data_IF_584261777387
#
_entry.id   IF_584261777387
#
_cell.length_a   1.000
_cell.length_b   1.000
_cell.length_c   1.000
_cell.angle_alpha   90.00
_cell.angle_beta   90.00
_cell.angle_gamma   90.00
#
_symmetry.space_group_name_H-M   'P 1'
#
loop_
_entity.id
_entity.type
_entity.pdbx_description
1 polymer ?
#
# COMPACT_ATOMS: atom_id res chain seq x y z
N UNK A 1 -0.48 10.54 36.47
CA UNK A 1 1.06 10.84 36.66
C UNK A 1 1.60 11.66 35.27
N UNK A 2 2.15 13.11 35.64
CA UNK A 2 1.99 13.84 34.62
C UNK A 2 3.44 13.26 34.20
N UNK A 3 3.75 12.39 32.71
CA UNK A 3 5.22 12.31 32.52
C UNK A 3 6.01 13.47 32.09
N UNK A 4 7.40 13.80 32.89
CA UNK A 4 8.76 14.88 32.60
C UNK A 4 8.47 15.06 31.04
N UNK A 5 8.06 15.84 30.39
CA UNK A 5 8.38 16.38 29.12
C UNK A 5 9.86 16.85 28.93
N UNK A 6 10.81 16.57 28.12
CA UNK A 6 11.99 17.25 28.51
C UNK A 6 11.81 18.85 27.50
N UNK A 7 10.86 19.14 26.83
CA UNK A 7 10.76 19.84 26.36
C UNK A 7 9.28 20.77 27.05
N UNK A 8 9.51 21.61 28.01
CA UNK A 8 8.55 22.83 28.32
C UNK A 8 7.47 23.44 27.32
N UNK A 9 8.22 23.29 26.06
CA UNK A 9 7.03 23.96 24.99
C UNK A 9 6.85 23.13 23.86
N UNK A 10 5.59 23.23 22.87
CA UNK A 10 5.58 22.61 21.71
C UNK A 10 6.54 23.16 20.88
N UNK A 11 7.15 24.53 20.46
CA UNK A 11 7.93 25.00 19.82
C UNK A 11 9.46 24.70 19.99
N UNK A 12 9.67 24.00 21.47
CA UNK A 12 11.18 23.83 21.88
C UNK A 12 11.13 22.47 21.33
N UNK A 13 10.10 21.68 21.30
CA UNK A 13 10.07 20.17 20.77
C UNK A 13 10.21 19.99 19.36
N UNK A 14 9.43 21.59 18.45
CA UNK A 14 9.73 21.74 17.00
C UNK A 14 10.83 21.79 16.77
N UNK A 15 11.75 22.46 17.39
CA UNK A 15 13.03 22.92 17.06
C UNK A 15 14.21 21.50 16.78
N UNK A 16 13.92 21.13 18.09
CA UNK A 16 14.74 20.03 18.27
C UNK A 16 14.69 18.55 17.34
N UNK A 17 13.39 18.58 16.59
CA UNK A 17 12.76 17.84 16.03
C UNK A 17 13.26 18.51 14.39
N UNK A 18 13.15 19.38 14.30
CA UNK A 18 13.64 20.01 12.74
C UNK A 18 15.22 20.42 12.67
N UNK A 19 16.08 20.55 14.01
CA UNK A 19 17.66 20.15 14.14
C UNK A 19 17.58 19.54 13.84
N UNK A 20 17.24 17.80 14.43
CA UNK A 20 17.78 16.50 14.54
C UNK A 20 17.49 15.95 12.50
N UNK A 21 16.29 16.35 12.42
CA UNK A 21 16.05 16.06 10.85
C UNK A 21 17.35 17.11 9.71
N UNK A 22 17.20 17.84 9.83
CA UNK A 22 18.15 18.94 9.49
C UNK A 22 19.79 18.08 9.21
N UNK A 23 19.78 17.58 10.28
CA UNK A 23 21.32 16.83 10.46
C UNK A 23 21.20 15.45 9.88
N UNK A 24 20.26 14.53 10.01
CA UNK A 24 20.02 13.25 9.42
C UNK A 24 19.72 13.53 7.67
N UNK A 25 19.14 14.58 6.77
CA UNK A 25 19.02 15.12 5.53
C UNK A 25 20.22 15.22 4.48
N UNK A 26 21.13 15.93 5.89
CA UNK A 26 22.70 16.68 5.39
C UNK A 26 23.36 15.14 4.90
N UNK A 27 23.14 14.00 6.13
CA UNK A 27 24.22 13.50 5.95
C UNK A 27 23.64 11.86 4.88
N UNK A 28 22.78 11.77 4.82
CA UNK A 28 21.57 11.07 3.82
C UNK A 28 21.46 11.84 2.40
N UNK A 29 21.44 12.84 2.55
CA UNK A 29 21.22 13.27 0.85
C UNK A 29 19.74 13.32 0.70
N UNK A 30 18.61 14.06 1.75
CA UNK A 30 17.62 13.50 1.96
C UNK A 30 16.73 14.76 1.97
N UNK A 31 15.93 15.07 1.26
CA UNK A 31 14.68 16.35 2.03
C UNK A 31 14.50 16.43 3.11
N UNK A 32 14.55 17.47 3.67
CA UNK A 32 14.43 17.90 5.06
C UNK A 32 12.91 17.39 5.46
N UNK A 33 12.23 17.80 4.70
CA UNK A 33 10.57 18.16 4.77
C UNK A 33 10.06 16.73 4.54
N UNK A 34 10.74 15.38 3.86
CA UNK A 34 10.39 13.98 3.58
C UNK A 34 11.06 13.36 4.62
N UNK A 35 12.42 13.85 5.47
CA UNK A 35 12.25 13.80 7.27
C UNK A 35 11.23 13.74 7.93
N UNK A 36 11.09 14.80 8.25
CA UNK A 36 10.36 15.29 8.81
C UNK A 36 8.55 14.62 8.92
N UNK A 37 7.94 14.47 7.88
CA UNK A 37 6.98 13.92 7.31
C UNK A 37 6.85 12.38 8.03
N UNK A 38 8.58 11.93 7.43
CA UNK A 38 8.14 10.61 7.95
C UNK A 38 8.17 10.23 10.13
N UNK A 39 8.42 11.49 10.56
CA UNK A 39 8.00 11.51 11.85
C UNK A 39 7.30 11.55 11.89
N UNK A 40 6.15 12.11 11.37
CA UNK A 40 4.72 12.85 11.44
C UNK A 40 3.52 11.27 11.00
N UNK A 41 4.19 10.79 10.06
CA UNK A 41 4.09 9.41 9.99
C UNK A 41 3.72 8.35 11.30
N UNK A 42 5.00 8.26 11.29
CA UNK A 42 5.59 7.33 12.40
C UNK A 42 4.13 7.83 14.18
N UNK A 43 4.25 8.89 14.04
CA UNK A 43 3.49 9.25 15.54
C UNK A 43 1.80 9.19 14.81
N UNK A 44 1.33 9.18 13.94
CA UNK A 44 -0.10 9.12 13.26
C UNK A 44 -0.48 7.29 13.47
N UNK A 45 0.71 6.41 13.20
CA UNK A 45 0.63 5.34 12.97
C UNK A 45 0.89 4.82 14.64
N UNK A 46 1.85 5.26 15.42
CA UNK A 46 1.54 4.73 17.07
C UNK A 46 0.52 5.01 17.58
N UNK A 47 -0.67 6.35 17.02
CA UNK A 47 -1.65 6.89 17.48
C UNK A 47 -3.04 5.68 17.05
N UNK A 48 -2.56 4.94 16.01
CA UNK A 48 -3.40 3.76 15.17
C UNK A 48 -2.79 2.60 16.24
N UNK A 49 -1.98 2.27 16.54
CA UNK A 49 -1.87 0.84 16.75
C UNK A 49 -2.08 0.90 18.14
N UNK A 50 -1.77 1.94 19.22
CA UNK A 50 -2.26 2.30 20.80
C UNK A 50 -3.64 1.91 20.60
N UNK A 51 -4.55 2.28 19.90
CA UNK A 51 -6.10 2.66 19.66
C UNK A 51 -6.65 0.98 19.15
N UNK A 52 -5.94 0.22 18.70
CA UNK A 52 -6.24 -0.68 17.71
C UNK A 52 -5.08 -1.51 17.50
N UNK A 53 -4.41 -2.30 18.04
CA UNK A 53 -2.79 -2.94 17.86
C UNK A 53 -3.42 -3.82 17.47
N UNK A 54 -4.10 -5.08 17.03
CA UNK A 54 -4.43 -5.82 16.15
C UNK A 54 -5.19 -5.76 14.85
N UNK A 55 -5.76 -4.67 14.59
CA UNK A 55 -6.82 -4.40 13.49
C UNK A 55 -6.35 -3.56 12.57
N UNK A 56 -5.07 -3.29 12.08
CA UNK A 56 -4.45 -2.57 11.32
C UNK A 56 -2.95 -3.45 10.99
N UNK A 57 -2.43 -3.27 9.47
CA UNK A 57 -1.46 -3.74 8.93
C UNK A 57 -1.06 -2.56 8.73
N UNK A 58 0.37 -2.02 8.40
CA UNK A 58 1.22 -1.37 7.51
C UNK A 58 1.62 -1.64 6.29
N UNK A 59 1.41 -1.10 5.26
CA UNK A 59 2.00 -1.49 3.44
C UNK A 59 2.69 -0.72 3.17
N UNK A 60 3.43 -0.98 1.95
CA UNK A 60 3.69 0.11 1.11
C UNK A 60 4.84 0.52 1.53
N UNK A 61 4.95 2.20 1.33
CA UNK A 61 6.83 2.51 1.65
C UNK A 61 7.43 2.40 2.87
N UNK A 62 6.17 3.06 3.53
CA UNK A 62 6.15 3.13 5.10
C UNK A 62 6.81 1.60 5.90
N UNK A 63 5.83 0.59 5.60
CA UNK A 63 6.36 -0.83 6.08
C UNK A 63 7.78 -1.34 5.87
N UNK A 64 8.13 -0.76 4.28
CA UNK A 64 9.89 -0.99 4.35
C UNK A 64 10.83 -0.07 5.38
N UNK A 65 10.20 1.07 5.11
CA UNK A 65 11.13 1.89 6.41
C UNK A 65 11.13 1.56 7.51
N UNK A 66 10.06 0.64 7.96
CA UNK A 66 10.28 0.72 9.44
C UNK A 66 10.88 -1.19 9.37
N UNK A 67 11.00 -1.76 8.33
CA UNK A 67 12.02 -3.19 8.13
C UNK A 67 13.56 -2.86 7.88
N UNK A 68 13.75 -1.76 7.16
CA UNK A 68 15.15 -1.63 6.74
C UNK A 68 15.90 -0.38 7.42
N UNK A 69 14.72 0.39 7.91
CA UNK A 69 15.51 1.66 8.39
C UNK A 69 15.90 2.88 7.17
N UNK A 70 16.51 3.43 7.41
CA UNK A 70 17.86 4.14 6.37
C UNK A 70 17.65 3.47 4.97
N UNK A 71 17.88 2.16 4.69
CA UNK A 71 18.06 1.50 3.90
C UNK A 71 16.79 1.98 3.08
N UNK A 72 15.53 1.81 3.25
CA UNK A 72 14.47 1.75 2.40
C UNK A 72 14.61 3.80 2.14
N UNK A 73 13.94 4.12 0.71
CA UNK A 73 13.19 5.49 0.31
C UNK A 73 12.10 5.98 1.29
N UNK A 74 12.34 7.25 1.63
CA UNK A 74 11.27 7.72 1.92
C UNK A 74 10.05 7.47 1.32
N UNK A 75 8.84 7.23 2.37
CA UNK A 75 7.47 7.51 1.60
C UNK A 75 6.72 8.78 1.47
N UNK A 76 6.35 9.08 0.72
CA UNK A 76 5.36 10.32 0.56
C UNK A 76 3.81 10.32 1.51
N UNK A 77 3.58 8.95 1.53
CA UNK A 77 1.90 8.62 1.74
C UNK A 77 2.07 7.37 2.62
N UNK A 78 1.26 7.09 3.45
CA UNK A 78 1.06 5.95 4.34
C UNK A 78 -0.28 4.55 3.75
N UNK A 79 0.31 3.51 3.77
CA UNK A 79 -0.57 2.83 3.27
C UNK A 79 -1.08 1.78 4.27
N UNK A 80 -2.09 1.62 5.21
CA UNK A 80 -2.57 0.73 5.66
C UNK A 80 -3.73 0.13 5.25
N UNK A 81 -3.98 -1.05 5.67
CA UNK A 81 -4.96 -2.54 5.99
C UNK A 81 -5.52 -2.47 7.05
N UNK A 82 -6.86 -2.03 6.70
CA UNK A 82 -7.78 -2.75 8.50
C UNK A 82 -7.83 -4.15 7.82
N UNK A 83 -7.56 -4.75 8.99
CA UNK A 83 -8.12 -6.43 9.48
C UNK A 83 -9.32 -6.84 9.48
N UNK A 84 -10.04 -7.11 8.72
CA UNK A 84 -11.30 -7.25 8.63
C UNK A 84 -11.40 -8.32 9.33
N UNK A 85 -12.34 -8.61 10.00
CA UNK A 85 -13.42 -10.29 10.75
C UNK A 85 -14.82 -9.50 9.77
N UNK A 86 -15.21 -10.86 9.36
CA UNK A 86 -16.26 -10.58 8.28
C UNK A 86 -17.07 -9.47 8.61
N UNK A 87 -17.56 -8.46 8.15
CA UNK A 87 -18.12 -7.36 8.21
C UNK A 87 -18.06 -5.73 7.91
N UNK A 88 -16.33 -5.67 8.36
CA UNK A 88 -15.81 -4.25 7.92
C UNK A 88 -15.73 -3.63 7.31
N UNK A 89 -16.73 -2.97 6.76
CA UNK A 89 -16.59 -1.95 5.59
C UNK A 89 -15.52 -0.44 5.59
N UNK A 90 -14.99 -0.13 4.29
CA UNK A 90 -14.13 0.74 4.39
C UNK A 90 -15.08 1.89 4.82
N UNK A 91 -16.19 2.67 4.74
CA UNK A 91 -16.23 3.83 5.58
C UNK A 91 -16.53 3.45 7.65
N UNK A 92 -16.47 2.37 7.72
CA UNK A 92 -16.07 1.76 9.20
C UNK A 92 -14.25 1.78 9.43
N UNK A 93 -13.40 1.09 8.30
CA UNK A 93 -12.07 1.72 8.56
C UNK A 93 -11.86 3.26 8.25
N UNK A 94 -12.21 3.95 7.88
CA UNK A 94 -12.33 5.08 8.24
C UNK A 94 -12.28 5.96 9.58
N UNK A 95 -13.60 5.60 9.74
CA UNK A 95 -13.52 6.11 10.80
C UNK A 95 -13.34 5.58 12.14
N UNK A 96 -12.76 4.34 11.96
CA UNK A 96 -11.63 3.98 13.16
C UNK A 96 -10.58 4.86 13.25
N UNK A 97 -9.68 4.95 11.92
CA UNK A 97 -8.69 5.63 11.61
C UNK A 97 -8.72 7.16 12.16
N UNK A 98 -9.66 7.92 11.86
CA UNK A 98 -10.23 9.53 12.50
C UNK A 98 -10.39 9.12 14.14
N UNK A 99 -11.16 8.32 14.40
CA UNK A 99 -10.86 7.71 15.80
C UNK A 99 -9.56 7.51 16.51
N UNK A 100 -8.58 6.53 15.74
CA UNK A 100 -7.34 6.77 16.94
C UNK A 100 -6.72 8.15 16.26
N UNK A 101 -6.84 9.10 15.21
CA UNK A 101 -6.14 10.03 14.81
C UNK A 101 -6.13 11.25 15.79
N UNK A 102 -7.00 10.69 16.35
CA UNK A 102 -7.65 12.14 17.48
C UNK A 102 -7.13 12.00 19.10
N UNK A 103 -6.34 10.42 19.16
CA UNK A 103 -5.76 9.85 20.36
C UNK A 103 -4.82 10.85 20.84
N UNK A 104 -4.88 11.67 21.83
CA UNK A 104 -3.56 12.35 22.50
C UNK A 104 -2.63 11.22 22.84
N UNK A 105 -1.48 11.30 22.97
CA UNK A 105 -0.06 10.58 23.07
C UNK A 105 0.30 11.91 24.00
N UNK A 106 0.14 12.89 24.06
CA UNK A 106 0.65 13.98 24.96
C UNK A 106 1.87 14.57 24.24
N UNK A 107 2.06 14.08 23.29
CA UNK A 107 3.40 14.32 22.17
C UNK A 107 3.06 15.97 21.52
N UNK A 108 2.18 16.75 21.59
CA UNK A 108 2.08 18.14 20.95
C UNK A 108 1.54 17.94 19.78
N UNK A 109 1.31 16.77 19.46
CA UNK A 109 0.93 16.77 18.18
C UNK A 109 -0.38 16.87 17.91
N UNK A 110 -1.45 17.49 16.99
CA UNK A 110 -2.93 16.98 16.55
C UNK A 110 -2.90 16.92 15.47
N UNK A 111 -3.76 15.71 14.67
CA UNK A 111 -3.67 15.18 13.60
C UNK A 111 -5.30 15.49 12.96
N UNK A 112 -5.65 16.78 12.55
CA UNK A 112 -7.08 17.39 12.19
C UNK A 112 -7.48 16.61 10.89
N UNK A 113 -8.48 15.92 10.13
CA UNK A 113 -8.67 15.22 9.25
C UNK A 113 -9.44 16.65 8.50
N UNK A 114 -8.90 16.97 6.67
CA UNK A 114 -9.00 17.36 6.08
C UNK A 114 -10.17 16.93 5.18
N UNK A 115 -9.77 15.86 4.41
CA UNK A 115 -10.53 15.60 3.32
C UNK A 115 -10.28 13.99 3.17
N UNK A 116 -11.53 13.26 2.91
CA UNK A 116 -11.69 11.69 2.47
C UNK A 116 -12.17 11.68 1.66
N UNK A 117 -11.69 11.18 0.24
CA UNK A 117 -12.10 10.59 -0.50
C UNK A 117 -12.08 8.97 -0.94
N UNK A 118 -13.20 8.25 -0.71
CA UNK A 118 -13.32 6.72 -1.30
C UNK A 118 -13.05 6.88 -2.78
N UNK A 119 -12.43 5.15 -2.91
CA UNK A 119 -12.64 4.42 -4.71
C UNK A 119 -12.79 3.77 -4.67
N UNK A 120 -12.96 2.77 -5.67
CA UNK A 120 -12.86 1.44 -6.29
C UNK A 120 -12.06 1.12 -7.19
N UNK A 121 -11.25 0.60 -6.76
CA UNK A 121 -9.54 0.30 -7.30
C UNK A 121 -9.64 -1.17 -7.40
N UNK A 122 -10.11 -1.92 -7.52
CA UNK A 122 -9.88 -3.46 -7.34
C UNK A 122 -10.76 -3.95 -6.01
N UNK A 123 -10.54 -2.82 -5.09
CA UNK A 123 -10.71 -3.47 -3.61
C UNK A 123 -11.78 -1.86 -3.20
N UNK A 124 -12.68 -2.00 -2.35
CA UNK A 124 -12.91 -0.60 -2.31
C UNK A 124 -11.89 -0.08 -0.57
N UNK A 125 -11.27 1.16 -1.21
CA UNK A 125 -10.12 1.74 -0.84
C UNK A 125 -11.04 3.75 -0.12
N UNK A 126 -10.21 4.27 0.48
CA UNK A 126 -10.05 5.36 0.89
C UNK A 126 -8.47 6.33 0.90
N UNK A 127 -8.55 7.72 0.77
CA UNK A 127 -7.30 8.41 0.74
C UNK A 127 -8.10 9.17 1.55
N UNK A 128 -7.36 9.53 2.99
CA UNK A 128 -7.40 10.25 4.09
C UNK A 128 -6.60 11.23 4.20
N UNK A 129 -6.88 12.74 4.32
CA UNK A 129 -6.12 13.36 4.22
C UNK A 129 -5.90 14.18 5.46
N UNK A 130 -5.00 14.58 6.56
CA UNK A 130 -4.58 15.40 7.72
C UNK A 130 -3.90 16.29 7.81
N UNK A 131 -4.19 17.25 8.34
CA UNK A 131 -3.59 18.47 9.20
C UNK A 131 -2.79 18.31 10.09
N UNK A 132 -1.35 18.29 10.33
CA UNK A 132 -0.84 18.27 11.45
C UNK A 132 -0.73 19.46 12.37
N UNK A 133 -0.57 19.43 13.54
CA UNK A 133 0.11 20.64 13.91
C UNK A 133 0.54 20.88 15.08
N UNK A 134 1.05 21.62 15.86
CA UNK A 134 2.11 21.39 16.92
C UNK A 134 1.66 22.41 17.55
N UNK A 135 0.71 22.79 18.51
CA UNK A 135 0.47 23.62 19.33
C UNK A 135 -0.75 24.46 18.40
N UNK A 136 -0.51 25.42 17.92
CA UNK A 136 -1.26 26.50 17.27
C UNK A 136 -0.65 26.37 15.21
N UNK A 137 0.52 25.79 15.31
CA UNK A 137 0.97 25.98 14.30
C UNK A 137 0.87 24.78 13.53
N UNK A 138 0.13 24.96 12.23
CA UNK A 138 0.24 23.47 11.23
C UNK A 138 2.05 23.60 10.97
N UNK A 139 2.23 22.15 10.31
CA UNK A 139 3.55 21.68 10.40
C UNK A 139 3.56 20.57 8.89
N UNK A 140 2.79 19.95 8.83
CA UNK A 140 2.90 19.52 8.47
C UNK A 140 1.32 18.96 7.63
N UNK A 141 1.33 18.40 6.35
CA UNK A 141 -0.26 17.57 5.79
C UNK A 141 0.52 15.81 5.29
N UNK A 142 -0.04 15.30 5.95
CA UNK A 142 -0.13 13.70 6.16
C UNK A 142 -1.27 13.06 5.32
N UNK A 143 -0.83 11.95 4.36
CA UNK A 143 -2.05 11.53 3.11
C UNK A 143 -1.80 9.80 3.73
N UNK A 144 -3.07 9.31 3.89
CA UNK A 144 -3.18 8.02 4.25
C UNK A 144 -4.31 7.48 3.23
N UNK A 145 -3.59 6.21 2.69
CA UNK A 145 -4.41 5.59 1.91
C UNK A 145 -4.54 3.90 2.83
N UNK A 146 -5.99 3.80 2.90
CA UNK A 146 -6.72 2.78 4.13
C UNK A 146 -7.50 2.01 2.24
N UNK A 147 -6.99 0.37 3.06
CA UNK A 147 -8.10 -0.23 2.44
C UNK A 147 -8.53 -1.21 3.32
N UNK A 148 -9.44 -2.32 3.10
CA UNK A 148 -10.09 -3.58 3.71
C UNK A 148 -9.32 -4.65 3.38
N UNK A 149 -9.70 -5.45 4.54
CA UNK A 149 -8.06 -6.58 3.99
C UNK A 149 -8.28 -7.88 3.30
N UNK A 150 -7.27 -7.61 2.36
CA UNK A 150 -7.12 -9.10 1.49
C UNK A 150 -6.82 -10.42 2.76
N UNK A 151 -7.05 -11.34 2.65
CA UNK A 151 -6.10 -12.80 3.31
C UNK A 151 -4.93 -12.60 2.67
N UNK A 152 -4.50 -12.92 3.98
CA UNK A 152 -2.40 -12.86 4.04
C UNK A 152 -2.04 -14.36 3.78
N UNK A 153 -1.10 -14.00 3.09
CA UNK A 153 -0.41 -15.17 2.35
C UNK A 153 0.44 -16.10 3.44
N UNK A 154 1.05 -15.09 4.49
CA UNK A 154 1.66 -15.46 5.81
C UNK A 154 1.39 -14.72 7.04
N UNK A 155 1.39 -14.95 8.26
CA UNK A 155 1.29 -13.92 9.59
C UNK A 155 2.37 -12.62 8.88
N UNK A 156 1.17 -11.82 9.57
CA UNK A 156 1.86 -10.23 9.71
C UNK A 156 3.17 -10.28 10.24
N UNK A 157 4.14 -9.91 10.13
CA UNK A 157 6.04 -9.42 10.68
C UNK A 157 5.06 -8.27 11.71
N UNK A 158 5.74 -8.33 13.05
CA UNK A 158 5.42 -7.58 14.17
C UNK A 158 7.02 -6.90 14.65
N UNK A 159 6.72 -5.77 14.21
CA UNK A 159 7.87 -4.21 14.43
C UNK A 159 7.94 -3.40 15.41
N UNK A 160 8.26 -2.74 16.31
CA UNK A 160 8.51 -1.93 17.28
C UNK A 160 8.37 -0.52 16.44
N UNK A 161 7.50 0.12 16.21
CA UNK A 161 7.82 1.48 15.12
C UNK A 161 9.22 2.21 15.69
N UNK A 162 9.91 2.49 15.13
CA UNK A 162 11.46 3.41 15.46
C UNK A 162 11.52 4.40 14.60
N UNK A 163 11.47 5.67 14.31
CA UNK A 163 11.41 6.74 14.04
C UNK A 163 12.58 6.84 13.67
N UNK A 164 12.72 7.55 12.30
CA UNK A 164 14.24 7.80 11.38
C UNK A 164 14.88 8.95 12.50
N UNK A 165 13.94 9.51 12.91
CA UNK A 165 14.69 11.08 13.80
C UNK A 165 14.57 10.41 15.18
N UNK A 166 15.57 10.15 15.95
CA UNK A 166 16.11 9.54 17.01
C UNK A 166 16.08 11.04 18.27
N UNK A 167 15.02 10.51 18.85
CA UNK A 167 14.89 11.28 20.09
C UNK A 167 14.58 10.73 21.08
N UNK A 168 15.06 11.01 22.46
CA UNK A 168 14.38 10.06 23.63
C UNK A 168 12.53 10.51 24.13
N UNK A 169 12.61 11.37 23.59
CA UNK A 169 10.80 11.66 23.84
C UNK A 169 10.31 12.42 22.64
N UNK A 170 9.04 11.94 21.85
CA UNK A 170 8.30 10.41 23.14
C UNK A 170 9.06 9.28 23.14
N UNK A 171 8.36 8.80 23.68
CA UNK A 171 9.15 7.07 24.07
C UNK A 171 8.26 5.98 24.19
N UNK A 172 7.15 6.53 23.73
CA UNK A 172 5.76 5.62 23.81
C UNK A 172 5.33 4.59 22.40
N UNK A 173 6.39 4.55 21.91
CA UNK A 173 6.02 3.93 19.96
C UNK A 173 5.91 2.65 20.68
N UNK A 174 4.63 1.93 19.83
CA UNK A 174 4.08 0.57 19.87
C UNK A 174 4.60 -0.26 18.95
N UNK A 175 4.40 -1.49 19.31
CA UNK A 175 4.31 -2.57 18.03
C UNK A 175 3.38 -2.23 17.24
N UNK A 176 3.89 -2.29 15.91
CA UNK A 176 3.20 -2.19 14.41
C UNK A 176 3.20 -3.99 13.82
N UNK A 177 2.11 -4.51 13.12
CA UNK A 177 1.96 -5.16 12.14
C UNK A 177 2.05 -4.57 11.11
N UNK A 178 3.21 -5.49 10.23
CA UNK A 178 3.34 -5.34 8.92
C UNK A 178 2.88 -6.15 7.99
N UNK A 179 2.92 -5.56 6.86
CA UNK A 179 2.00 -6.34 5.72
C UNK A 179 3.46 -7.72 5.27
N UNK A 180 3.17 -9.07 5.41
CA UNK A 180 4.07 -9.83 5.16
C UNK A 180 4.47 -9.33 4.08
N UNK A 181 5.92 -9.86 3.94
CA UNK A 181 6.78 -9.76 2.35
C UNK A 181 6.49 -10.34 1.28
N UNK A 182 5.96 -11.54 1.82
CA UNK A 182 5.82 -12.23 0.56
C UNK A 182 4.38 -11.39 -0.27
N UNK A 183 3.21 -10.84 0.09
CA UNK A 183 1.89 -10.14 -0.33
C UNK A 183 2.69 -8.82 -0.71
N UNK A 184 3.82 -8.44 -0.01
CA UNK A 184 4.36 -6.86 -0.36
C UNK A 184 5.23 -7.00 -1.78
N UNK A 185 5.43 -8.24 -2.23
CA UNK A 185 6.72 -8.44 -3.20
C UNK A 185 5.43 -8.55 -4.05
N UNK A 186 4.04 -9.63 -3.86
CA UNK A 186 2.75 -9.48 -4.90
C UNK A 186 2.49 -8.09 -5.74
N UNK A 187 2.45 -7.44 -4.61
CA UNK A 187 1.37 -5.77 -4.67
C UNK A 187 2.69 -5.25 -5.67
N UNK A 188 3.74 -5.25 -5.74
CA UNK A 188 4.79 -4.27 -6.29
C UNK A 188 5.05 -5.01 -7.47
N UNK A 189 4.86 -6.78 -7.34
CA UNK A 189 5.25 -7.24 -8.67
C UNK A 189 3.88 -7.25 -9.69
N UNK A 190 2.23 -7.18 -9.29
CA UNK A 190 1.19 -6.59 -10.02
C UNK A 190 1.60 -5.42 -10.31
N UNK A 191 1.75 -4.51 -9.60
CA UNK A 191 2.19 -2.78 -9.51
C UNK A 191 3.02 -2.93 -11.04
N UNK A 192 4.20 -3.48 -10.74
CA UNK A 192 5.30 -3.03 -12.17
C UNK A 192 4.56 -3.81 -13.82
N UNK A 193 3.71 -4.87 -13.25
CA UNK A 193 2.64 -5.24 -14.77
C UNK A 193 1.84 -4.66 -15.25
N UNK A 194 1.19 -3.83 -14.49
CA UNK A 194 -0.21 -3.80 -14.52
C UNK A 194 -0.21 -2.43 -15.58
N UNK A 195 -1.30 -2.30 -16.59
CA UNK A 195 -1.30 -1.62 -17.47
C UNK A 195 -2.50 -0.44 -17.35
N UNK A 196 -2.27 0.74 -17.45
CA UNK A 196 -3.41 1.66 -17.17
C UNK A 196 -4.22 2.08 -18.71
N UNK A 197 -5.44 1.90 -19.47
CA UNK A 197 -5.29 2.39 -20.69
C UNK A 197 -4.47 1.92 -21.62
N UNK A 198 -3.55 0.94 -21.47
CA UNK A 198 -3.14 0.49 -22.95
C UNK A 198 -1.30 0.40 -22.29
N UNK A 199 -1.23 1.80 -21.39
CA UNK A 199 -0.15 2.48 -20.96
C UNK A 199 0.74 1.46 -20.15
N UNK A 200 1.52 0.92 -20.67
CA UNK A 200 2.75 0.54 -19.83
C UNK A 200 2.85 1.00 -17.94
N UNK A 201 3.19 0.33 -16.77
CA UNK A 201 3.27 0.93 -15.50
C UNK A 201 4.88 2.20 -15.75
N UNK A 202 4.54 2.94 -14.85
CA UNK A 202 5.32 3.79 -14.50
C UNK A 202 6.05 4.00 -13.31
N UNK A 203 5.52 2.69 -12.55
CA UNK A 203 6.07 2.16 -11.39
C UNK A 203 7.57 1.99 -11.00
N UNK A 204 8.54 2.66 -11.54
CA UNK A 204 10.03 2.34 -11.34
C UNK A 204 10.52 2.43 -10.09
N UNK A 205 10.40 2.49 -9.27
CA UNK A 205 10.25 3.14 -7.56
C UNK A 205 9.96 1.25 -7.01
N UNK A 206 8.55 0.88 -7.97
CA UNK A 206 8.16 -0.47 -7.20
C UNK A 206 9.58 -1.63 -7.36
N UNK A 207 10.25 -1.51 -8.72
CA UNK A 207 11.38 -2.31 -9.39
C UNK A 207 12.56 -2.10 -8.22
N UNK A 208 12.62 -0.83 -7.79
CA UNK A 208 13.94 -1.02 -6.61
C UNK A 208 13.76 -1.46 -5.50
N UNK A 209 12.67 -0.94 -4.75
CA UNK A 209 12.03 -1.94 -3.54
C UNK A 209 12.19 -3.15 -3.88
N UNK A 210 11.17 -3.63 -4.92
CA UNK A 210 11.71 -5.14 -5.02
C UNK A 210 13.23 -5.87 -4.71
N UNK A 211 14.10 -4.76 -5.55
CA UNK A 211 15.71 -5.45 -5.46
C UNK A 211 16.02 -5.18 -4.05
N UNK A 212 15.80 -3.89 -3.55
CA UNK A 212 16.12 -3.56 -2.01
C UNK A 212 15.55 -5.12 -1.53
N UNK A 213 14.11 -5.19 -1.55
CA UNK A 213 13.77 -6.72 -0.79
C UNK A 213 14.43 -7.97 -0.79
N UNK A 214 15.12 -8.06 -1.92
CA UNK A 214 15.90 -9.37 -2.37
C UNK A 214 17.31 -9.51 -2.00
N UNK A 215 17.87 -7.78 -1.90
CA UNK A 215 19.29 -7.92 -1.05
C UNK A 215 18.81 -8.38 1.05
N UNK A 216 17.59 -8.65 1.21
CA UNK A 216 17.24 -8.22 2.60
C UNK A 216 16.83 -9.47 3.06
N UNK A 217 15.88 -9.68 2.61
CA UNK A 217 15.12 -11.14 2.90
C UNK A 217 15.56 -12.48 2.34
N UNK A 218 15.31 -13.37 2.75
CA UNK A 218 15.15 -14.85 2.82
C UNK A 218 13.60 -15.03 2.56
N UNK A 219 13.36 -15.57 1.21
CA UNK A 219 12.03 -15.75 0.97
C UNK A 219 11.52 -17.31 -0.03
N UNK A 220 10.74 -17.54 1.09
CA UNK A 220 9.97 -18.86 0.52
C UNK A 220 9.12 -18.74 -0.32
N UNK A 221 9.85 -19.54 -1.42
CA UNK A 221 9.16 -19.11 -2.98
C UNK A 221 7.83 -19.90 -3.17
N UNK A 222 7.35 -21.01 -2.36
CA UNK A 222 5.89 -21.49 -2.54
C UNK A 222 4.78 -20.31 -2.00
N UNK A 223 5.46 -19.68 -0.65
CA UNK A 223 4.56 -18.30 -0.63
C UNK A 223 4.37 -16.70 -0.91
N UNK A 224 5.99 -16.64 -1.32
CA UNK A 224 5.65 -15.63 -2.76
C UNK A 224 4.87 -16.06 -4.02
N UNK A 225 5.02 -17.17 -4.57
CA UNK A 225 4.46 -17.59 -5.77
C UNK A 225 2.42 -17.42 -5.50
N UNK A 226 2.26 -18.37 -4.44
CA UNK A 226 1.15 -18.00 -3.84
C UNK A 226 0.63 -17.04 -3.90
N UNK A 227 1.22 -15.62 -3.14
CA UNK A 227 0.90 -14.19 -2.90
C UNK A 227 1.07 -13.53 -4.41
N UNK A 228 1.79 -14.04 -5.35
CA UNK A 228 2.28 -13.34 -6.36
C UNK A 228 0.55 -14.06 -7.62
N UNK A 229 0.43 -14.51 -7.58
CA UNK A 229 -0.87 -15.58 -8.51
C UNK A 229 -2.54 -15.38 -7.54
N UNK A 230 -2.32 -14.79 -6.40
CA UNK A 230 -3.74 -14.18 -5.81
C UNK A 230 -4.00 -12.97 -6.25
N UNK A 231 -2.75 -12.27 -5.85
CA UNK A 231 -2.96 -10.94 -6.13
C UNK A 231 -2.79 -10.64 -8.12
N UNK A 232 -2.74 -11.35 -8.39
CA UNK A 232 -2.83 -10.93 -10.01
C UNK A 232 -4.16 -11.49 -10.38
N UNK A 233 -4.56 -12.49 -9.86
CA UNK A 233 -6.17 -13.11 -10.23
C UNK A 233 -7.56 -12.04 -9.36
N UNK A 234 -7.18 -11.59 -8.48
CA UNK A 234 -7.94 -10.58 -8.14
C UNK A 234 -8.12 -9.16 -8.67
N UNK A 235 -6.43 -8.60 -9.25
CA UNK A 235 -6.49 -7.55 -9.98
C UNK A 235 -7.42 -7.43 -11.36
N UNK A 236 -6.75 -8.64 -12.54
CA UNK A 236 -7.76 -9.00 -13.37
C UNK A 236 -8.82 -8.79 -12.75
N UNK A 237 -9.61 -9.72 -12.20
CA UNK A 237 -10.83 -9.53 -11.97
C UNK A 237 -12.23 -8.66 -11.46
N UNK A 238 -11.38 -7.61 -10.89
CA UNK A 238 -11.36 -6.26 -10.23
C UNK A 238 -11.68 -5.02 -10.66
N UNK A 239 -10.93 -4.63 -11.91
CA UNK A 239 -10.28 -3.12 -12.16
C UNK A 239 -10.74 -2.83 -13.71
N UNK A 240 -11.72 -1.92 -14.15
CA UNK A 240 -12.07 -1.55 -15.69
C UNK A 240 -10.75 -0.71 -15.96
N UNK A 241 -10.42 -0.82 -17.06
CA UNK A 241 -9.38 -0.43 -17.72
C UNK A 241 -8.23 -0.58 -16.79
N UNK A 242 -8.26 -1.50 -16.29
CA UNK A 242 -6.77 -2.01 -15.76
C UNK A 242 -6.44 -3.32 -16.26
N UNK A 243 -5.32 -3.51 -16.81
CA UNK A 243 -5.35 -5.01 -17.35
C UNK A 243 -3.80 -5.50 -16.41
N UNK A 244 -4.01 -6.54 -16.18
CA UNK A 244 -2.75 -7.25 -16.22
C UNK A 244 -2.63 -8.18 -16.40
N UNK A 245 -1.21 -8.33 -17.33
CA UNK A 245 -1.10 -10.37 -17.53
C UNK A 245 0.46 -9.97 -17.05
N UNK A 246 0.99 -11.20 -16.32
CA UNK A 246 2.33 -11.55 -15.82
C UNK A 246 3.21 -11.94 -17.06
N UNK A 247 4.43 -11.55 -17.00
CA UNK A 247 5.12 -12.50 -18.21
C UNK A 247 5.26 -13.72 -17.58
N UNK A 248 6.18 -14.21 -18.37
CA UNK A 248 6.80 -15.87 -17.76
C UNK A 248 8.66 -15.47 -16.91
N UNK A 249 9.00 -14.56 -17.30
CA UNK A 249 10.19 -14.21 -17.17
C UNK A 249 10.13 -12.82 -17.04
N UNK A 250 11.18 -11.91 -15.95
CA UNK A 250 11.74 -10.77 -16.02
C UNK A 250 11.68 -10.01 -17.65
N UNK A 251 10.78 -9.23 -17.79
CA UNK A 251 10.42 -7.85 -18.95
C UNK A 251 10.42 -6.61 -18.40
N UNK A 252 11.19 -5.68 -18.74
CA UNK A 252 10.95 -4.28 -18.71
C UNK A 252 9.27 -4.20 -19.09
N UNK A 253 8.59 -3.59 -17.93
CA UNK A 253 7.17 -3.14 -18.57
C UNK A 253 7.02 -2.04 -19.76
N UNK A 254 7.65 -1.58 -20.41
CA UNK A 254 7.96 -0.51 -21.63
C UNK A 254 9.19 0.10 -22.10
N UNK A 255 9.21 0.59 -22.80
CA UNK A 255 10.63 0.95 -23.30
C UNK A 255 11.38 2.27 -23.08
N UNK A 256 10.43 2.59 -22.07
CA UNK A 256 11.39 4.08 -21.10
C UNK A 256 11.45 3.57 -20.06
N UNK A 257 11.74 2.37 -19.36
CA UNK A 257 12.16 1.97 -18.12
C UNK A 257 14.02 1.52 -18.00
N UNK A 258 14.46 1.73 -19.10
CA UNK A 258 16.09 1.82 -19.10
C UNK A 258 16.38 3.05 -18.55
N UNK A 259 15.84 4.18 -19.33
CA UNK A 259 16.18 5.32 -19.08
C UNK A 259 15.58 6.18 -17.75
N UNK A 260 14.38 5.41 -17.57
CA UNK A 260 13.85 6.36 -16.17
C UNK A 260 14.52 5.01 -14.77
N UNK A 261 14.47 4.46 -14.61
CA UNK A 261 15.10 3.18 -13.59
C UNK A 261 15.43 3.77 -12.53
N UNK A 262 17.01 4.24 -13.31
CA UNK A 262 18.25 4.88 -12.85
C UNK A 262 17.78 6.38 -11.41
N UNK A 263 16.73 6.92 -11.65
CA UNK A 263 16.57 8.20 -11.33
C UNK A 263 15.45 7.16 -9.70
N UNK A 264 15.25 6.10 -9.79
CA UNK A 264 14.56 5.52 -8.83
C UNK A 264 15.35 5.11 -7.71
N UNK A 265 15.90 3.97 -8.56
CA UNK A 265 17.07 3.47 -7.99
C UNK A 265 18.15 4.73 -6.90
N UNK A 266 18.25 5.73 -7.04
CA UNK A 266 19.27 6.29 -6.70
C UNK A 266 18.23 7.48 -5.50
N UNK A 267 16.93 6.69 -4.84
CA UNK A 267 16.13 7.33 -4.28
C UNK A 267 16.35 6.37 -3.21
N UNK A 268 16.88 5.22 -3.04
CA UNK A 268 16.84 3.95 -2.42
C UNK A 268 18.24 3.93 -1.77
N UNK A 269 18.50 4.25 -0.32
CA UNK A 269 20.14 4.49 0.23
C UNK A 269 20.47 3.43 0.21
N UNK A 270 19.84 2.12 0.44
CA UNK A 270 20.56 0.44 0.88
C UNK A 270 20.41 -0.08 -0.07
N UNK A 271 20.23 0.44 -1.71
CA UNK A 271 20.36 -0.43 -2.73
C UNK A 271 21.86 -0.86 -3.20
N UNK A 272 21.96 -1.74 -3.53
CA UNK A 272 23.58 -1.72 -3.81
C UNK A 272 23.51 -2.55 -5.32
N UNK A 273 24.41 -2.17 -5.68
CA UNK A 273 24.88 -2.93 -7.40
C UNK A 273 23.39 -2.90 -8.65
N UNK A 274 22.63 -2.47 -8.55
CA UNK A 274 21.94 -2.12 -8.78
C UNK A 274 21.67 -0.54 -9.54
N UNK A 275 22.22 -0.16 -9.25
CA UNK A 275 21.66 1.42 -9.81
C UNK A 275 21.77 2.12 -11.33
N UNK A 276 22.19 0.95 -12.01
CA UNK A 276 21.93 1.64 -13.60
C UNK A 276 21.19 0.16 -14.13
N UNK A 277 20.76 0.55 -15.18
CA UNK A 277 19.51 -0.19 -15.59
C UNK A 277 19.93 -1.75 -15.98
N UNK A 278 21.09 -2.14 -16.64
CA UNK A 278 21.81 -3.51 -16.83
C UNK A 278 21.96 -4.44 -15.55
N UNK A 279 22.56 -3.89 -14.54
CA UNK A 279 22.87 -4.01 -13.12
C UNK A 279 21.61 -4.51 -12.37
N UNK A 280 20.56 -3.97 -12.80
CA UNK A 280 18.80 -4.17 -11.92
C UNK A 280 18.54 -5.04 -12.84
N UNK A 281 18.72 -5.09 -14.27
CA UNK A 281 17.38 -6.09 -14.94
C UNK A 281 18.09 -7.50 -14.93
N UNK A 282 19.68 -7.43 -14.67
CA UNK A 282 20.33 -8.88 -14.18
C UNK A 282 19.73 -9.73 -12.73
N UNK A 283 19.81 -8.46 -11.92
CA UNK A 283 19.41 -9.34 -10.25
C UNK A 283 17.65 -9.18 -10.43
N UNK A 284 16.81 -8.44 -11.21
CA UNK A 284 15.42 -8.11 -11.36
C UNK A 284 15.22 -10.01 -12.31
N UNK A 285 16.10 -10.31 -13.30
CA UNK A 285 15.99 -11.78 -14.11
C UNK A 285 16.35 -12.71 -12.80
N UNK A 286 17.25 -13.23 -12.26
CA UNK A 286 17.90 -13.57 -11.36
C UNK A 286 16.85 -13.51 -9.88
N UNK A 287 15.85 -12.91 -9.75
CA UNK A 287 15.36 -12.67 -8.85
C UNK A 287 13.72 -13.15 -9.07
N UNK A 288 13.35 -12.39 -10.28
CA UNK A 288 11.84 -12.34 -10.72
C UNK A 288 11.72 -13.27 -11.78
N UNK A 289 12.73 -13.80 -12.44
CA UNK A 289 11.81 -14.47 -13.28
C UNK A 289 11.80 -16.08 -12.64
N UNK A 290 12.18 -16.82 -11.84
CA UNK A 290 11.79 -17.87 -11.42
C UNK A 290 10.65 -17.96 -11.00
N UNK A 291 10.02 -16.83 -9.82
CA UNK A 291 9.21 -16.45 -8.87
C UNK A 291 7.55 -16.33 -10.53
N UNK A 292 7.97 -15.83 -11.09
CA UNK A 292 7.07 -15.58 -12.59
C UNK A 292 7.05 -16.87 -13.63
N UNK A 293 8.07 -17.40 -13.62
CA UNK A 293 7.68 -19.25 -14.63
C UNK A 293 7.35 -19.83 -13.38
N UNK A 294 6.14 -20.81 -14.35
CA UNK A 294 5.47 -22.15 -13.15
C UNK A 294 6.58 -22.78 -12.42
N UNK A 295 5.86 -23.62 -11.38
CA UNK A 295 6.63 -23.96 -10.24
C UNK A 295 7.23 -23.21 -9.00
N UNK A 296 7.67 -23.49 -7.96
CA UNK A 296 7.79 -22.82 -6.84
C UNK A 296 9.95 -22.86 -7.24
N UNK A 297 10.02 -21.48 -7.24
CA UNK A 297 11.33 -21.68 -7.19
C UNK A 297 12.46 -21.81 -6.56
N UNK A 298 11.66 -22.62 -5.04
CA UNK A 298 12.63 -22.69 -4.25
C UNK A 298 12.54 -21.30 -2.95
N UNK A 299 13.74 -21.62 -2.24
CA UNK A 299 13.50 -20.34 -1.30
C UNK A 299 15.11 -19.70 -1.85
N UNK A 300 14.51 -17.77 -1.62
CA UNK A 300 15.39 -17.20 -1.99
C UNK A 300 16.40 -16.96 -0.96
N UNK A 301 18.09 -17.31 -1.26
CA UNK A 301 18.99 -16.52 -0.52
C UNK A 301 19.68 -14.99 -0.78
N UNK A 302 19.41 -14.29 -0.20
CA UNK A 302 19.93 -13.13 -0.55
C UNK A 302 21.35 -12.46 -0.31
N UNK A 303 22.05 -13.31 0.16
CA UNK A 303 23.76 -13.39 0.28
C UNK A 303 24.38 -14.44 -1.28
N UNK A 304 23.51 -15.38 -1.75
CA UNK A 304 23.97 -15.71 -2.54
C UNK A 304 23.63 -15.05 -4.18
N UNK A 305 22.27 -14.33 -4.07
CA UNK A 305 21.57 -13.98 -5.12
C UNK A 305 20.70 -14.89 -6.44
N UNK A 306 20.81 -16.40 -5.41
CA UNK A 306 19.71 -17.14 -6.25
C UNK A 306 18.98 -17.53 -5.32
N UNK A 307 18.01 -18.40 -6.02
CA UNK A 307 17.04 -19.22 -5.79
C UNK A 307 17.70 -20.66 -5.55
N UNK A 308 17.66 -21.18 -4.27
CA UNK A 308 17.90 -22.58 -3.58
C UNK A 308 16.92 -23.46 -3.75
N UNK A 309 16.83 -24.21 -4.73
CA UNK A 309 16.10 -25.51 -4.57
C UNK A 309 16.39 -25.96 -3.52
N UNK A 310 14.97 -26.58 -2.71
CA UNK A 310 14.72 -26.92 -1.44
C UNK A 310 15.47 -28.30 -1.69
N UNK A 311 16.37 -28.67 -1.14
CA UNK A 311 16.71 -30.40 -1.05
C UNK A 311 15.22 -31.56 -0.41
N UNK A 312 14.32 -31.80 -0.93
CA UNK A 312 13.19 -32.86 -0.23
C UNK A 312 13.20 -32.48 0.75
N UNK A 313 12.97 -32.00 1.60
CA UNK A 313 12.27 -32.04 2.75
C UNK A 313 11.07 -32.92 2.94
N UNK A 314 10.64 -33.84 3.29
CA UNK A 314 9.69 -35.25 3.39
C UNK A 314 8.65 -33.98 3.66
N UNK A 315 7.32 -34.17 3.78
CA UNK A 315 6.11 -33.36 3.54
C UNK A 315 6.40 -32.58 4.73
N UNK A 316 6.37 -31.24 4.46
CA UNK A 316 5.85 -30.41 5.48
C UNK A 316 5.09 -28.66 5.10
N UNK A 317 4.44 -29.17 3.77
CA UNK A 317 3.10 -28.61 4.43
C UNK A 317 2.19 -29.47 5.59
N UNK A 318 2.08 -28.83 6.73
CA UNK A 318 1.44 -29.83 7.37
C UNK A 318 0.21 -29.56 7.09
N UNK A 319 -0.62 -30.72 6.84
CA UNK A 319 -1.99 -30.71 6.55
C UNK A 319 -2.75 -29.18 6.93
N UNK A 320 -2.00 -28.74 8.18
CA UNK A 320 -2.88 -27.11 8.49
C UNK A 320 -2.63 -25.98 7.96
N UNK A 321 -1.30 -26.07 6.89
CA UNK A 321 -0.61 -24.85 5.92
C UNK A 321 -1.12 -25.16 4.88
N UNK A 322 -1.45 -26.69 4.17
CA UNK A 322 -2.05 -26.65 3.32
C UNK A 322 -4.15 -26.18 3.10
N UNK A 323 -4.56 -26.93 4.20
CA UNK A 323 -6.06 -26.65 5.01
C UNK A 323 -6.21 -24.89 5.00
N UNK A 324 -5.34 -24.22 5.33
CA UNK A 324 -5.57 -22.99 5.76
C UNK A 324 -4.85 -22.02 4.34
N UNK A 325 -4.11 -22.05 3.59
CA UNK A 325 -4.31 -21.84 2.31
C UNK A 325 -5.50 -22.39 0.94
N UNK A 326 -5.91 -23.76 1.03
CA UNK A 326 -7.30 -23.99 0.67
C UNK A 326 -8.08 -23.32 1.48
N UNK A 327 -8.62 -22.80 2.56
CA UNK A 327 -9.83 -22.30 3.61
C UNK A 327 -9.32 -20.39 2.76
N UNK A 328 -8.27 -19.89 2.64
CA UNK A 328 -8.52 -18.67 2.15
C UNK A 328 -8.53 -18.80 0.65
N UNK A 329 -8.42 -19.45 -0.13
CA UNK A 329 -8.82 -19.69 -1.62
C UNK A 329 -10.44 -20.05 -1.48
N UNK A 330 -10.95 -20.91 -0.89
CA UNK A 330 -12.70 -20.70 -0.37
C UNK A 330 -13.25 -19.69 0.00
N UNK A 331 -12.78 -18.87 1.55
CA UNK A 331 -13.10 -18.16 1.16
C UNK A 331 -12.96 -16.30 0.36
N UNK A 332 -12.61 -16.81 -0.09
CA UNK A 332 -11.78 -15.85 -1.45
C UNK A 332 -13.15 -16.11 -2.38
N UNK A 333 -13.62 -17.70 -2.74
CA UNK A 333 -14.64 -17.98 -3.66
C UNK A 333 -15.83 -17.16 -2.94
N UNK A 334 -16.25 -17.44 -2.06
CA UNK A 334 -17.60 -17.82 -0.69
C UNK A 334 -17.38 -16.14 -0.91
N UNK A 335 -16.94 -15.34 -0.87
CA UNK A 335 -17.04 -13.43 -1.14
C UNK A 335 -17.28 -13.12 -2.23
N UNK A 336 -16.65 -13.62 -3.56
CA UNK A 336 -16.50 -13.16 -4.57
C UNK A 336 -18.39 -13.98 -5.14
N UNK A 337 -18.57 -14.82 -4.80
CA UNK A 337 -20.13 -15.54 -5.02
C UNK A 337 -21.02 -14.79 -4.22
N UNK A 338 -21.16 -14.30 -2.85
CA UNK A 338 -21.77 -13.73 -2.46
C UNK A 338 -21.73 -12.18 -2.71
N UNK A 339 -20.85 -11.64 -3.15
CA UNK A 339 -20.52 -10.20 -4.14
C UNK A 339 -21.81 -10.10 -5.18
N UNK A 340 -21.53 -11.37 -6.20
CA UNK A 340 -22.41 -11.64 -7.47
C UNK A 340 -23.77 -11.79 -6.91
N UNK A 341 -23.90 -12.61 -5.69
CA UNK A 341 -25.58 -12.73 -5.51
C UNK A 341 -26.41 -11.56 -4.78
N UNK A 342 -25.31 -10.43 -4.09
CA UNK A 342 -25.97 -9.04 -3.72
C UNK A 342 -26.50 -8.49 -4.33
N UNK A 343 -26.09 -8.64 -6.26
CA UNK A 343 -26.26 -7.34 -6.81
C UNK A 343 -27.82 -7.79 -7.28
N UNK A 344 -28.79 -6.79 -7.16
CA UNK A 344 -30.01 -6.60 -7.06
C UNK A 344 -30.20 -7.02 -8.65
N UNK A 345 -31.28 -7.83 -9.09
CA UNK A 345 -31.84 -7.68 -9.88
C UNK A 345 -32.92 -6.77 -10.53
N UNK A 346 -32.10 -5.68 -10.49
CA UNK A 346 -32.90 -4.33 -10.89
C UNK A 346 -33.43 -5.11 -12.74
N UNK A 347 -35.08 -4.89 -11.75
CA UNK A 347 -36.13 -5.24 -12.85
C UNK A 347 -36.12 -4.23 -14.12
N UNK A 348 -35.56 -4.12 -15.14
CA UNK A 348 -36.17 -2.66 -15.97
C UNK A 348 -37.42 -3.02 -16.18
N UNK A 349 -37.46 -1.67 -15.74
CA UNK A 349 -39.03 -0.88 -16.05
C UNK A 349 -39.96 -0.94 -17.36
N UNK A 350 -40.47 -1.66 -17.77
CA UNK A 350 -41.17 -1.81 -19.50
C UNK A 350 -41.17 -0.42 -19.65
N UNK A 351 -40.02 -0.53 -21.09
CA UNK A 351 -40.53 0.61 -22.01
C UNK A 351 -42.26 1.05 -21.96
N UNK A 352 -42.74 2.01 -21.65
CA UNK A 352 -43.51 2.76 -22.35
C UNK A 352 -44.36 3.46 -23.41
N UNK A 353 -45.08 2.76 -24.37
CA UNK A 353 -45.26 2.93 -25.61
C UNK A 353 -44.90 4.51 -25.54
N UNK A 354 -44.27 4.99 -27.01
CA UNK A 354 -44.18 7.08 -26.78
C UNK A 354 -45.22 6.78 -27.76
N UNK A 355 -46.66 7.26 -27.59
CA UNK A 355 -47.62 7.82 -28.42
C UNK A 355 -47.06 8.81 -29.32
N UNK A 356 -47.07 9.02 -30.18
CA UNK A 356 -46.69 10.38 -31.08
C UNK A 356 -48.52 11.66 -31.00
N UNK A 357 -47.73 12.45 -30.03
CA UNK A 357 -48.37 13.72 -29.71
C UNK A 357 -49.67 14.29 -31.20
N UNK A 358 -50.72 14.26 -30.83
CA UNK A 358 -51.69 14.81 -31.65
C UNK A 358 -51.52 16.31 -32.32
N UNK A 359 -51.42 17.09 -33.09
CA UNK A 359 -51.76 18.21 -33.01
C UNK A 359 -52.98 19.06 -33.00
N UNK A 360 -52.97 20.18 -32.12
CA UNK A 360 -54.26 20.82 -32.07
C UNK A 360 -54.81 21.40 -33.20
N UNK A 361 -56.22 21.21 -33.88
CA UNK A 361 -56.88 21.99 -34.14
C UNK A 361 -56.78 23.12 -34.55
N UNK A 362 -56.58 23.74 -36.18
CA UNK A 362 -56.61 24.95 -36.77
C UNK A 362 -57.86 25.65 -36.47
N UNK A 363 -57.70 26.92 -35.70
CA UNK A 363 -58.68 27.74 -35.60
C UNK A 363 -58.61 29.06 -36.45
N UNK A 364 -59.81 29.31 -36.98
CA UNK A 364 -59.67 30.32 -38.33
C UNK A 364 -59.06 31.31 -38.34
N UNK A 365 -58.59 31.41 -39.75
CA UNK A 365 -57.52 32.70 -39.99
C UNK A 365 -58.56 33.69 -40.52
N UNK A 366 -58.47 35.10 -39.91
CA UNK A 366 -59.07 36.21 -40.39
C UNK A 366 -57.75 36.75 -41.55
N UNK A 367 -58.14 36.96 -42.89
CA UNK A 367 -56.86 37.89 -43.56
C UNK A 367 -57.37 39.29 -43.58
N UNK A 368 -57.14 40.10 -44.31
CA UNK A 368 -56.16 41.16 -44.25
C UNK A 368 -56.88 42.63 -44.49
N UNK A 369 -55.11 43.54 -44.28
CA UNK A 369 -55.60 45.12 -45.04
C UNK A 369 -55.93 45.90 -43.65
N UNK A 370 -54.85 46.69 -43.72
CA UNK A 370 -54.11 47.98 -44.68
C UNK A 370 -53.22 48.45 -43.69
#
# INVERSE_FOLDING_TARGET
MARDTPYAAPASFYGALKHKAQLLARSQGLPVADVLSSYFFSRLLARVFHAQPEAWIVKGGHALLMRYAAAARLSQDIDIQRSTGAGAGIGEAVADLLRAAAYDLDDYLRFTPARTSMHERGAAGAKQVFRVHMGTHEVAVVKVYVVTGHALSTPPDVRRITPLIDLAWPGDWPEARLYPIVNHLADKVCALYERHQGSPSSRYRDLADILLISQRESVEGCYAQLALRTEARRRAAGATGVELALPQAFTPPGPTWPDRYPAAARQVPGLRGCATWPEAAAAAEAFLTPLLAPGPPGDWNPAGAAWQVRPEPGPRLTDHDAQRALAVVEQARERAAGAAAAVPQQSRPAAQPVHPAVPPPAGPGMAPGR
#
